data_IF_894209518782
#
_entry.id   IF_894209518782
#
_cell.length_a   1.000
_cell.length_b   1.000
_cell.length_c   1.000
_cell.angle_alpha   90.00
_cell.angle_beta   90.00
_cell.angle_gamma   90.00
#
_symmetry.space_group_name_H-M   'P 1'
#
loop_
_entity.id
_entity.type
_entity.pdbx_description
1 polymer ?
#
# COMPACT_ATOMS: atom_id res chain seq x y z
N UNK A 1 0.58 25.87 -15.23
CA UNK A 1 -0.46 25.87 -15.33
C UNK A 1 -1.04 26.49 -14.44
N UNK A 2 -1.72 26.84 -14.29
CA UNK A 2 -2.42 27.19 -13.33
C UNK A 2 -4.13 26.55 -12.61
N UNK A 3 -4.03 25.94 -12.08
CA UNK A 3 -4.89 24.66 -11.78
C UNK A 3 -5.91 25.11 -10.84
N UNK A 4 -7.11 25.17 -11.12
CA UNK A 4 -8.24 25.77 -10.01
C UNK A 4 -8.08 24.65 -8.66
N UNK A 5 -8.41 25.05 -7.49
CA UNK A 5 -8.85 24.38 -6.87
C UNK A 5 -10.30 24.65 -6.56
N UNK A 6 -10.81 23.44 -5.83
CA UNK A 6 -12.59 23.50 -5.39
C UNK A 6 -12.63 22.45 -4.18
N UNK A 7 -13.45 22.78 -3.44
CA UNK A 7 -13.53 21.91 -2.22
C UNK A 7 -14.70 20.50 -2.79
N UNK A 8 -14.04 19.68 -2.43
CA UNK A 8 -14.46 17.70 -2.81
C UNK A 8 -15.25 17.54 -1.78
N UNK A 9 -15.85 16.20 -2.18
CA UNK A 9 -17.11 15.57 -1.08
C UNK A 9 -16.48 15.02 0.15
N UNK A 10 -15.10 14.76 0.48
CA UNK A 10 -14.70 13.99 1.69
C UNK A 10 -14.89 12.97 1.90
N UNK A 11 -14.92 12.51 1.08
CA UNK A 11 -14.86 10.67 0.84
C UNK A 11 -15.11 10.68 -1.02
N UNK A 12 -14.40 9.36 -1.46
CA UNK A 12 -13.45 8.62 -0.85
C UNK A 12 -12.20 9.30 0.03
N UNK A 13 -11.72 8.35 0.83
CA UNK A 13 -10.15 9.10 1.35
C UNK A 13 -8.74 8.67 0.14
N UNK A 14 -7.81 9.50 0.34
CA UNK A 14 -6.75 9.18 -0.59
C UNK A 14 -7.31 10.15 -1.94
N UNK A 15 -6.58 9.62 -3.04
CA UNK A 15 -6.87 10.42 -4.50
C UNK A 15 -7.94 9.35 -5.38
N UNK A 16 -8.58 9.99 -5.90
CA UNK A 16 -9.36 9.55 -6.90
C UNK A 16 -9.99 10.36 -7.95
N UNK A 17 -10.40 10.14 -9.10
CA UNK A 17 -10.56 10.76 -10.28
C UNK A 17 -11.78 11.24 -10.12
N UNK A 18 -12.38 11.64 -10.41
CA UNK A 18 -13.77 12.45 -10.52
C UNK A 18 -14.15 13.33 -11.95
N UNK A 19 -15.42 13.51 -12.27
CA UNK A 19 -15.56 14.66 -13.32
C UNK A 19 -14.80 16.08 -13.29
N UNK A 20 -14.00 15.89 -14.41
CA UNK A 20 -12.96 17.31 -14.15
C UNK A 20 -11.74 17.31 -13.42
N UNK A 21 -11.40 16.47 -12.87
CA UNK A 21 -10.12 16.72 -12.28
C UNK A 21 -9.48 15.24 -11.18
N UNK A 22 -8.72 15.32 -10.35
CA UNK A 22 -8.35 14.69 -9.18
C UNK A 22 -8.49 15.33 -7.89
N UNK A 23 -9.68 14.38 -7.16
CA UNK A 23 -9.88 14.47 -5.64
C UNK A 23 -8.95 14.46 -4.76
N UNK A 24 -8.52 14.84 -3.80
CA UNK A 24 -7.34 14.52 -2.68
C UNK A 24 -8.17 14.80 -1.29
N UNK A 25 -8.08 13.79 -0.73
CA UNK A 25 -9.04 13.22 0.50
C UNK A 25 -7.99 12.48 1.56
N UNK A 26 -7.96 13.60 2.81
CA UNK A 26 -7.00 13.80 3.90
C UNK A 26 -7.63 13.75 5.38
N UNK A 27 -7.67 13.10 6.22
CA UNK A 27 -7.33 13.41 7.75
C UNK A 27 -6.81 14.14 8.26
N UNK A 28 -6.99 15.28 8.58
CA UNK A 28 -5.59 16.12 9.21
C UNK A 28 -6.18 17.03 10.90
N UNK A 29 -5.35 16.97 11.46
CA UNK A 29 -5.50 16.96 12.53
C UNK A 29 -5.69 18.99 12.63
N UNK A 30 -6.86 19.11 14.06
CA UNK A 30 -7.50 20.74 14.18
C UNK A 30 -6.36 22.06 13.87
N UNK A 31 -4.84 21.38 14.47
CA UNK A 31 -3.94 22.37 15.12
C UNK A 31 -3.11 22.89 13.73
N UNK A 32 -2.56 22.01 12.88
CA UNK A 32 -1.78 21.90 12.17
C UNK A 32 -2.04 22.64 10.63
N UNK A 33 -0.73 22.77 10.35
CA UNK A 33 -0.73 23.74 8.46
C UNK A 33 -0.51 22.25 8.49
N UNK A 34 -1.34 22.31 6.61
CA UNK A 34 -1.35 21.32 6.22
C UNK A 34 -1.18 21.34 4.77
N UNK A 35 -0.28 20.82 3.53
CA UNK A 35 0.27 21.41 1.96
C UNK A 35 -0.27 20.24 1.27
N UNK A 36 -0.96 19.78 0.63
CA UNK A 36 -1.31 18.96 -0.54
C UNK A 36 -0.09 19.48 -1.39
N UNK A 37 1.33 18.43 -1.87
CA UNK A 37 2.05 19.17 -3.24
C UNK A 37 1.86 18.07 -3.62
N UNK A 38 1.63 18.50 -5.47
CA UNK A 38 1.70 17.79 -6.73
C UNK A 38 3.08 18.05 -7.34
N UNK A 39 3.32 16.85 -7.90
CA UNK A 39 4.76 16.56 -8.40
C UNK A 39 4.52 15.98 -9.71
N UNK A 40 5.14 16.81 -10.45
CA UNK A 40 5.72 16.25 -12.31
C UNK A 40 6.26 15.03 -12.29
N UNK A 41 6.64 14.44 -13.62
CA UNK A 41 7.52 13.15 -13.66
C UNK A 41 8.50 13.53 -13.47
N UNK A 42 9.01 14.57 -13.48
CA UNK A 42 10.45 15.26 -13.13
C UNK A 42 10.97 15.61 -12.04
N UNK A 43 9.76 15.18 -10.86
CA UNK A 43 9.37 15.52 -9.83
C UNK A 43 9.93 16.55 -9.21
N UNK A 44 9.45 17.84 -9.81
CA UNK A 44 9.08 19.34 -9.58
C UNK A 44 7.95 19.51 -8.90
N UNK A 45 7.69 20.36 -7.69
CA UNK A 45 6.34 20.70 -7.14
C UNK A 45 6.09 21.35 -8.44
N UNK A 46 4.86 21.16 -8.92
CA UNK A 46 3.96 21.87 -9.88
C UNK A 46 3.07 22.06 -9.29
N UNK A 47 2.20 22.47 -7.99
CA UNK A 47 1.11 22.81 -7.33
C UNK A 47 1.68 23.08 -5.81
N UNK A 48 0.40 23.61 -5.13
CA UNK A 48 0.57 23.43 -3.87
C UNK A 48 -0.72 23.50 -3.38
N UNK A 49 -1.37 22.74 -2.46
CA UNK A 49 -3.19 23.29 -2.05
C UNK A 49 -2.77 23.10 -0.08
N UNK A 50 -3.16 24.41 -0.17
CA UNK A 50 -3.52 24.79 1.53
C UNK A 50 -4.88 24.04 2.41
N UNK A 51 -4.41 22.37 2.34
CA UNK A 51 -6.07 21.32 2.44
C UNK A 51 -6.60 22.16 3.58
N UNK A 52 -6.44 22.61 4.94
CA UNK A 52 -7.63 23.73 5.66
C UNK A 52 -8.48 24.08 5.32
N UNK A 53 -7.90 25.16 3.77
CA UNK A 53 -9.53 25.73 3.44
C UNK A 53 -10.48 25.13 2.58
N UNK A 54 -10.35 23.62 2.33
CA UNK A 54 -11.13 23.03 1.84
C UNK A 54 -11.72 21.72 3.00
N UNK A 55 -11.67 22.20 4.59
CA UNK A 55 -12.10 21.78 5.11
C UNK A 55 -13.85 21.19 4.75
N UNK A 56 -13.75 20.35 5.04
CA UNK A 56 -15.14 19.42 5.10
C UNK A 56 -16.09 18.78 6.46
N UNK A 57 -15.29 18.48 6.95
CA UNK A 57 -16.08 18.40 8.18
C UNK A 57 -15.16 18.17 9.34
N UNK A 58 -15.04 17.47 10.70
CA UNK A 58 -14.17 17.74 11.84
C UNK A 58 -13.25 16.67 11.13
N UNK A 59 -11.48 17.29 11.09
CA UNK A 59 -10.52 16.86 10.61
C UNK A 59 -10.38 16.17 9.22
N UNK A 60 -11.56 16.35 8.69
CA UNK A 60 -11.57 15.78 6.83
C UNK A 60 -11.01 17.03 5.91
N UNK A 61 -10.31 17.03 5.12
CA UNK A 61 -9.98 17.93 4.36
C UNK A 61 -9.89 17.06 2.72
N UNK A 62 -10.98 17.76 1.34
CA UNK A 62 -10.94 17.35 0.85
C UNK A 62 -10.77 18.31 -0.41
N UNK A 63 -10.29 18.27 -1.28
CA UNK A 63 -9.98 18.74 -2.68
C UNK A 63 -10.09 18.62 -3.76
N UNK A 64 -10.23 19.13 -4.88
CA UNK A 64 -10.65 18.84 -6.49
C UNK A 64 -9.36 19.81 -7.15
N UNK A 65 -8.73 19.03 -7.46
CA UNK A 65 -7.44 19.90 -8.52
C UNK A 65 -8.49 19.59 -9.40
N UNK A 66 -8.81 20.47 -10.15
CA UNK A 66 -9.04 20.49 -11.64
C UNK A 66 -8.02 20.64 -12.79
N UNK A 67 -8.65 19.70 -13.81
CA UNK A 67 -7.94 19.36 -15.15
C UNK A 67 -7.51 17.86 -15.32
N UNK A 68 -7.04 17.56 -16.18
CA UNK A 68 -6.53 16.41 -16.46
C UNK A 68 -5.02 16.38 -16.31
N UNK A 69 -5.28 15.98 -15.25
CA UNK A 69 -4.29 15.13 -14.23
C UNK A 69 -2.96 14.20 -14.69
N UNK A 70 -1.80 14.21 -15.30
CA UNK A 70 -0.86 13.03 -16.07
C UNK A 70 -1.29 11.94 -15.06
N UNK A 71 -1.10 10.54 -15.26
CA UNK A 71 -1.20 9.22 -14.41
C UNK A 71 0.84 9.05 -13.96
N UNK A 72 1.26 9.88 -14.56
CA UNK A 72 2.72 9.76 -14.27
C UNK A 72 2.90 10.78 -12.75
N UNK A 73 2.47 11.87 -12.57
CA UNK A 73 2.69 12.68 -11.48
C UNK A 73 2.48 11.93 -10.12
N UNK A 74 2.85 12.70 -9.20
CA UNK A 74 2.41 12.30 -7.58
C UNK A 74 2.14 13.34 -6.57
N UNK A 75 1.87 12.57 -5.30
CA UNK A 75 1.47 13.85 -4.73
C UNK A 75 2.06 13.14 -3.14
N UNK A 76 2.34 14.28 -2.22
CA UNK A 76 3.01 14.28 -0.99
C UNK A 76 2.22 15.07 -0.33
N UNK A 77 1.90 14.82 1.57
CA UNK A 77 1.53 15.78 2.21
C UNK A 77 2.53 16.71 2.83
N UNK A 78 2.16 17.92 3.12
CA UNK A 78 3.43 18.54 4.01
C UNK A 78 2.59 19.06 4.99
N UNK A 79 3.41 18.38 6.75
CA UNK A 79 2.97 19.47 8.06
C UNK A 79 4.28 20.10 8.32
N UNK A 80 4.20 21.77 8.76
CA UNK A 80 5.24 21.81 9.55
C UNK A 80 6.97 21.63 8.76
N UNK A 81 6.54 21.81 7.21
CA UNK A 81 8.22 21.54 6.84
C UNK A 81 8.51 20.19 6.24
N UNK A 82 8.01 19.12 7.02
CA UNK A 82 7.86 17.49 7.05
C UNK A 82 7.28 17.29 6.25
N UNK A 83 7.30 16.66 4.68
CA UNK A 83 6.44 15.75 3.86
C UNK A 83 6.43 14.11 4.86
N UNK A 84 5.24 14.04 4.24
CA UNK A 84 4.67 12.70 4.79
C UNK A 84 3.84 12.08 3.62
N UNK A 85 3.93 10.75 3.81
CA UNK A 85 3.34 10.06 2.55
C UNK A 85 1.81 10.30 3.28
N UNK A 86 0.73 9.74 2.20
CA UNK A 86 -0.60 9.44 2.68
C UNK A 86 -0.96 7.73 2.74
N UNK A 87 -1.62 8.01 4.05
CA UNK A 87 -1.62 6.42 4.33
C UNK A 87 -2.61 5.67 3.91
N UNK A 88 -3.92 6.50 2.98
CA UNK A 88 -4.68 6.03 1.84
C UNK A 88 -4.13 5.69 0.33
N UNK A 89 -2.99 6.07 0.39
CA UNK A 89 -2.27 5.83 -1.62
C UNK A 89 -2.43 4.59 -1.53
N UNK A 90 -3.06 4.38 -3.07
CA UNK A 90 -3.48 3.07 -3.41
C UNK A 90 -1.97 2.56 -4.23
N UNK A 91 -1.31 3.54 -4.70
CA UNK A 91 -0.13 3.14 -5.26
C UNK A 91 1.19 4.37 -5.52
N UNK A 92 2.29 3.85 -5.50
CA UNK A 92 3.60 4.80 -4.88
C UNK A 92 3.88 5.34 -6.31
N UNK A 93 5.12 5.79 -5.75
CA UNK A 93 6.06 6.13 -6.80
C UNK A 93 7.14 4.99 -7.00
N UNK A 94 7.60 4.17 -5.71
CA UNK A 94 8.49 3.59 -5.36
C UNK A 94 8.79 2.48 -5.91
N UNK A 95 9.59 2.00 -6.99
CA UNK A 95 9.40 0.68 -7.81
C UNK A 95 11.18 0.17 -6.38
N UNK A 96 10.45 -0.84 -5.49
CA UNK A 96 11.01 -1.56 -4.61
C UNK A 96 11.33 -2.87 -5.26
N UNK A 97 12.86 -3.31 -5.06
CA UNK A 97 13.32 -4.98 -5.15
C UNK A 97 13.13 -5.21 -3.11
N UNK A 98 12.84 -6.38 -2.95
CA UNK A 98 12.73 -6.71 -1.61
C UNK A 98 14.18 -6.47 -0.95
N UNK A 99 13.98 -5.91 0.52
CA UNK A 99 15.27 -5.69 1.11
C UNK A 99 15.72 -4.25 0.73
N UNK A 100 14.98 -3.55 0.10
CA UNK A 100 15.73 -2.37 -0.60
C UNK A 100 15.63 -1.25 0.30
N UNK A 101 16.26 -0.15 1.13
CA UNK A 101 16.56 1.01 2.06
C UNK A 101 14.99 1.78 1.73
N UNK A 102 14.30 2.26 2.16
CA UNK A 102 13.34 3.13 2.16
C UNK A 102 13.52 4.56 1.92
N UNK A 103 13.17 5.39 0.59
CA UNK A 103 13.24 6.93 0.98
C UNK A 103 12.45 7.30 2.12
N UNK A 104 12.88 8.46 2.06
CA UNK A 104 12.07 9.14 3.52
C UNK A 104 10.96 9.20 3.51
N UNK A 105 10.66 8.96 2.58
CA UNK A 105 9.16 9.36 2.26
C UNK A 105 8.51 8.43 0.84
N UNK A 106 7.61 7.98 0.65
CA UNK A 106 7.29 8.05 -0.66
C UNK A 106 5.56 8.52 -0.89
N UNK A 107 5.73 8.97 -2.50
CA UNK A 107 4.72 9.71 -2.81
C UNK A 107 3.87 8.88 -3.26
N UNK A 108 2.84 9.40 -2.94
CA UNK A 108 1.65 9.11 -3.77
C UNK A 108 0.99 8.90 -5.05
N UNK A 109 0.91 8.12 -6.42
CA UNK A 109 0.78 8.12 -7.57
C UNK A 109 -0.99 8.66 -7.51
N UNK A 110 -1.27 9.14 -8.63
CA UNK A 110 -2.89 9.33 -8.91
C UNK A 110 -3.30 7.93 -9.66
N UNK A 111 -4.13 7.63 -8.54
CA UNK A 111 -4.44 6.29 -9.06
C UNK A 111 -5.92 6.39 -10.04
N UNK A 112 -6.20 5.45 -10.85
CA UNK A 112 -7.32 5.41 -11.54
C UNK A 112 -7.48 3.71 -11.90
N UNK A 113 -8.75 3.33 -11.61
CA UNK A 113 -8.91 2.24 -11.54
C UNK A 113 -9.63 1.48 -12.67
N UNK A 114 -8.74 1.69 -13.77
CA UNK A 114 -8.67 1.03 -14.88
C UNK A 114 -8.79 -0.58 -15.42
N UNK A 115 -8.54 -1.09 -14.17
CA UNK A 115 -8.21 -3.01 -14.26
C UNK A 115 -10.14 -3.33 -14.55
N UNK A 116 -9.84 -4.08 -15.69
CA UNK A 116 -11.15 -4.91 -16.32
C UNK A 116 -10.71 -6.04 -15.48
N UNK A 117 -12.04 -6.03 -14.43
CA UNK A 117 -12.43 -7.81 -13.66
C UNK A 117 -13.22 -8.60 -14.43
N UNK A 118 -13.94 -8.11 -15.80
CA UNK A 118 -14.48 -9.01 -16.81
C UNK A 118 -15.80 -9.57 -15.68
N UNK A 119 -16.27 -10.69 -15.81
CA UNK A 119 -17.26 -11.72 -15.27
C UNK A 119 -16.74 -12.05 -14.16
N UNK A 120 -15.64 -11.45 -13.40
CA UNK A 120 -14.75 -12.05 -12.32
C UNK A 120 -16.10 -12.07 -11.37
N UNK A 121 -15.99 -13.61 -10.59
CA UNK A 121 -16.82 -13.72 -9.15
C UNK A 121 -16.28 -14.28 -8.14
N UNK A 122 -17.07 -14.24 -7.46
CA UNK A 122 -16.25 -14.74 -6.10
C UNK A 122 -16.73 -16.64 -6.10
N UNK A 123 -15.54 -17.34 -5.48
CA UNK A 123 -16.41 -18.54 -5.77
C UNK A 123 -17.31 -18.98 -5.23
N UNK A 124 -17.40 -18.69 -4.11
CA UNK A 124 -18.30 -18.63 -2.59
C UNK A 124 -18.85 -19.85 -2.58
N UNK A 125 -17.51 -20.49 -1.74
CA UNK A 125 -17.03 -22.09 -1.15
C UNK A 125 -18.09 -22.49 0.20
N UNK A 126 -18.84 -23.35 0.05
CA UNK A 126 -19.28 -23.54 1.71
C UNK A 126 -18.22 -23.86 2.74
N UNK A 127 -18.68 -23.15 3.95
CA UNK A 127 -17.77 -23.68 5.04
C UNK A 127 -17.35 -24.64 5.21
N UNK A 128 -17.78 -25.99 5.35
CA UNK A 128 -17.55 -27.03 5.71
C UNK A 128 -16.90 -27.59 4.39
N UNK A 129 -16.51 -26.97 3.28
CA UNK A 129 -15.79 -27.36 2.21
C UNK A 129 -14.38 -26.79 2.05
N UNK A 130 -14.28 -25.52 2.70
CA UNK A 130 -12.89 -24.52 2.95
C UNK A 130 -11.68 -25.79 3.46
N UNK A 131 -10.84 -25.88 2.30
CA UNK A 131 -9.21 -26.46 2.52
C UNK A 131 -8.29 -24.81 2.44
N UNK A 132 -7.97 -24.26 3.28
CA UNK A 132 -7.06 -23.09 3.04
C UNK A 132 -5.82 -23.47 3.44
N UNK A 133 -5.01 -22.55 2.39
CA UNK A 133 -3.46 -22.58 2.47
C UNK A 133 -2.81 -21.27 2.63
N UNK A 134 -2.02 -21.22 4.07
CA UNK A 134 -1.71 -19.67 4.66
C UNK A 134 -0.16 -19.74 3.85
N UNK A 135 0.16 -18.76 2.65
CA UNK A 135 1.41 -18.45 2.11
C UNK A 135 1.71 -17.33 2.39
N UNK A 136 3.06 -16.77 2.47
CA UNK A 136 3.24 -15.30 1.75
C UNK A 136 3.92 -15.31 0.62
N UNK A 137 3.95 -14.93 -0.51
CA UNK A 137 3.85 -14.33 -1.64
C UNK A 137 5.37 -14.93 -1.74
N UNK A 138 5.87 -13.70 -1.84
CA UNK A 138 7.61 -14.12 -1.94
C UNK A 138 7.99 -15.47 -1.37
N UNK A 139 7.74 -15.87 0.12
CA UNK A 139 8.38 -17.12 0.52
C UNK A 139 7.96 -18.58 0.09
N UNK A 140 6.80 -17.84 -0.49
CA UNK A 140 6.03 -19.71 -2.03
C UNK A 140 6.99 -19.57 -3.48
N UNK A 141 7.27 -18.24 -3.75
CA UNK A 141 8.35 -18.74 -4.99
C UNK A 141 9.38 -18.19 -5.18
N UNK A 142 10.48 -17.68 -4.27
CA UNK A 142 11.51 -17.11 -4.19
C UNK A 142 12.50 -17.69 -4.72
N UNK A 143 12.60 -19.30 -4.23
CA UNK A 143 13.41 -20.19 -4.29
C UNK A 143 13.85 -20.77 -5.84
N UNK A 144 14.42 -20.94 -6.19
CA UNK A 144 14.94 -21.81 -8.08
C UNK A 144 13.85 -23.21 -8.28
N UNK A 145 14.01 -23.73 -6.98
CA UNK A 145 13.13 -25.12 -6.97
C UNK A 145 11.38 -24.61 -7.03
N UNK A 146 10.91 -23.67 -7.08
CA UNK A 146 9.34 -23.07 -7.38
C UNK A 146 9.21 -22.94 -8.62
N UNK A 147 10.15 -23.21 -9.93
CA UNK A 147 10.25 -23.56 -10.95
C UNK A 147 9.25 -22.30 -11.80
N UNK A 148 9.05 -21.15 -11.25
CA UNK A 148 8.28 -20.36 -11.75
C UNK A 148 9.18 -19.11 -12.64
N UNK A 149 8.35 -18.27 -13.25
CA UNK A 149 9.16 -17.55 -13.93
C UNK A 149 8.98 -16.05 -13.16
N UNK A 150 8.46 -15.93 -12.59
CA UNK A 150 8.04 -14.44 -11.46
C UNK A 150 8.03 -14.64 -9.81
N UNK A 151 9.70 -15.27 -9.96
CA UNK A 151 9.96 -15.76 -8.25
C UNK A 151 9.70 -14.49 -7.58
N UNK A 152 9.00 -14.74 -6.08
CA UNK A 152 8.26 -14.13 -5.17
C UNK A 152 7.75 -12.55 -5.72
N UNK A 153 7.09 -13.45 -6.58
CA UNK A 153 5.89 -12.21 -6.58
C UNK A 153 4.36 -12.58 -7.17
N UNK A 154 3.59 -11.88 -6.89
CA UNK A 154 2.10 -12.08 -6.97
C UNK A 154 2.07 -12.49 -8.33
N UNK A 155 2.68 -12.52 -9.48
CA UNK A 155 2.21 -13.45 -10.47
C UNK A 155 2.91 -14.88 -10.77
N UNK A 156 3.86 -14.98 -9.74
CA UNK A 156 4.53 -16.04 -9.71
C UNK A 156 3.51 -17.19 -8.44
N UNK A 157 2.50 -16.27 -7.64
CA UNK A 157 1.49 -17.23 -7.29
C UNK A 157 0.62 -17.60 -8.16
N UNK A 158 0.65 -16.93 -9.25
CA UNK A 158 -0.82 -17.55 -10.19
C UNK A 158 0.04 -18.65 -10.81
N UNK A 159 1.50 -18.83 -11.22
CA UNK A 159 1.42 -19.63 -12.11
C UNK A 159 2.06 -21.10 -10.93
N UNK A 160 1.53 -20.99 -9.60
CA UNK A 160 1.12 -22.21 -9.08
C UNK A 160 -0.01 -22.69 -8.59
N UNK A 161 -1.14 -22.19 -9.50
CA UNK A 161 -2.06 -22.95 -9.32
C UNK A 161 -2.45 -23.73 -9.41
N UNK A 162 -2.18 -24.50 -11.14
CA UNK A 162 -2.18 -26.30 -10.83
C UNK A 162 -1.44 -26.68 -9.96
N UNK A 163 -0.52 -26.13 -9.14
CA UNK A 163 0.05 -26.92 -8.28
C UNK A 163 -1.20 -26.89 -6.23
N UNK A 164 -1.64 -25.98 -6.50
CA UNK A 164 -2.97 -25.62 -5.17
C UNK A 164 -4.06 -26.27 -5.98
N UNK A 165 -4.31 -26.59 -6.42
CA UNK A 165 -5.33 -27.34 -7.17
C UNK A 165 -5.20 -28.92 -7.21
N UNK A 166 -3.74 -29.43 -7.45
CA UNK A 166 -3.56 -30.58 -7.24
C UNK A 166 -3.51 -31.12 -5.56
N UNK A 167 -2.86 -30.13 -4.85
CA UNK A 167 -3.56 -30.27 -3.28
C UNK A 167 -4.95 -30.18 -2.89
N UNK A 168 -5.88 -29.46 -3.74
CA UNK A 168 -7.70 -29.96 -3.18
C UNK A 168 -7.28 -28.30 -2.73
N UNK A 169 -6.95 -27.42 -2.67
CA UNK A 169 -6.49 -26.21 -2.09
C UNK A 169 -8.01 -25.22 -2.97
N UNK A 170 -8.64 -24.61 -2.50
CA UNK A 170 -9.71 -23.68 -2.55
C UNK A 170 -9.74 -22.34 -2.12
N UNK A 171 -9.45 -22.43 -1.07
CA UNK A 171 -8.80 -20.96 -0.56
C UNK A 171 -7.41 -20.42 0.16
N UNK A 172 -6.57 -19.22 -0.32
CA UNK A 172 -5.94 -18.91 0.23
C UNK A 172 -5.99 -17.98 0.76
N UNK A 173 -4.66 -18.13 2.24
CA UNK A 173 -4.53 -17.08 2.98
C UNK A 173 -3.88 -16.24 3.24
N UNK A 174 -3.52 -14.93 2.21
CA UNK A 174 -2.10 -14.50 1.96
C UNK A 174 -1.86 -13.49 3.43
N UNK A 175 -0.43 -13.93 3.58
CA UNK A 175 0.04 -13.26 4.99
C UNK A 175 0.41 -11.65 3.91
N UNK A 176 0.65 -11.02 5.26
CA UNK A 176 1.02 -9.66 5.26
C UNK A 176 1.58 -9.44 3.97
N UNK A 177 0.50 -8.92 2.78
CA UNK A 177 1.01 -8.48 1.58
C UNK A 177 0.33 -6.91 1.06
N UNK A 178 0.16 -6.23 2.16
CA UNK A 178 0.09 -4.82 2.18
C UNK A 178 1.44 -3.80 1.84
N UNK A 179 1.47 -2.91 1.11
CA UNK A 179 2.65 -1.96 2.36
C UNK A 179 3.00 -1.95 3.44
N UNK A 180 4.65 -2.82 3.31
CA UNK A 180 5.19 -2.46 4.68
C UNK A 180 6.75 -2.15 4.66
N UNK A 181 7.27 -1.67 5.58
CA UNK A 181 9.07 -1.56 5.51
C UNK A 181 9.83 -2.89 5.80
N UNK A 182 10.35 -2.85 5.28
CA UNK A 182 11.19 -4.38 5.28
C UNK A 182 12.50 -4.08 5.92
N UNK A 183 12.93 -2.91 5.59
CA UNK A 183 13.89 -2.61 6.64
C UNK A 183 13.63 -2.40 8.10
N UNK A 184 14.00 -2.98 9.31
CA UNK A 184 13.72 -2.69 10.45
C UNK A 184 14.96 -1.93 11.10
N UNK A 185 14.39 -0.17 11.13
CA UNK A 185 16.06 0.82 11.68
C UNK A 185 15.42 0.60 13.26
N UNK A 186 16.38 0.51 14.53
CA UNK A 186 16.74 1.04 15.18
C UNK A 186 16.09 1.95 15.63
N UNK A 187 15.34 2.25 16.74
CA UNK A 187 14.84 3.34 17.30
C UNK A 187 15.73 4.81 17.76
N UNK A 188 15.45 5.52 17.75
CA UNK A 188 17.19 6.85 18.45
C UNK A 188 17.33 6.33 19.91
N UNK A 189 16.40 5.49 20.68
CA UNK A 189 16.76 5.04 21.67
C UNK A 189 17.96 3.54 21.58
N UNK A 190 18.01 2.87 20.64
CA UNK A 190 18.72 2.24 19.93
C UNK A 190 18.01 0.62 20.48
N UNK A 191 16.88 1.23 20.54
CA UNK A 191 15.86 -0.02 20.87
C UNK A 191 15.17 -0.67 19.10
N UNK A 192 14.46 -1.64 19.12
CA UNK A 192 14.18 -2.21 17.67
C UNK A 192 12.42 -2.40 18.48
N UNK A 193 11.47 -2.16 17.16
CA UNK A 193 9.95 -2.52 17.63
C UNK A 193 9.75 -3.69 17.71
N UNK A 194 8.81 -3.79 18.75
CA UNK A 194 8.32 -5.27 18.96
C UNK A 194 8.74 -6.21 18.51
N UNK A 195 8.91 -6.72 17.64
CA UNK A 195 9.31 -8.17 17.01
C UNK A 195 10.70 -8.66 17.76
N UNK A 196 11.90 -7.85 18.50
CA UNK A 196 12.72 -8.17 18.71
C UNK A 196 13.43 -9.54 19.42
N UNK A 197 14.47 -9.51 18.69
CA UNK A 197 15.73 -10.11 18.90
C UNK A 197 17.10 -9.23 19.27
N UNK A 198 17.45 -9.45 20.80
CA UNK A 198 18.23 -8.77 21.53
C UNK A 198 19.43 -8.26 20.34
N UNK A 199 19.83 -7.09 19.90
CA UNK A 199 20.79 -7.14 18.95
C UNK A 199 22.20 -6.04 19.49
N UNK A 200 23.13 -6.67 19.51
CA UNK A 200 24.39 -5.96 20.29
C UNK A 200 24.28 -4.35 19.83
N UNK A 201 24.22 -3.84 21.16
CA UNK A 201 23.93 -1.87 20.74
C UNK A 201 25.76 -1.58 20.30
N UNK A 202 26.58 -2.12 19.92
CA UNK A 202 27.86 -2.00 19.22
C UNK A 202 28.38 -2.47 18.19
N UNK A 203 27.71 -3.26 17.50
CA UNK A 203 27.54 -3.91 16.16
C UNK A 203 27.05 -2.59 15.30
N UNK A 204 28.32 -2.96 14.28
CA UNK A 204 27.70 -1.70 13.33
C UNK A 204 26.17 -2.20 12.66
N UNK A 205 25.45 -1.49 12.98
CA UNK A 205 23.87 -1.77 12.80
C UNK A 205 23.35 -2.67 11.45
N UNK A 206 23.42 -4.36 11.71
CA UNK A 206 22.92 -5.00 10.58
C UNK A 206 21.42 -4.49 9.90
N UNK A 207 21.26 -4.57 8.78
CA UNK A 207 19.94 -4.18 8.61
C UNK A 207 19.20 -5.28 8.51
N UNK A 208 18.11 -5.19 9.87
CA UNK A 208 17.42 -6.63 9.91
C UNK A 208 15.91 -6.11 8.85
N UNK A 209 16.10 -7.39 7.72
CA UNK A 209 14.86 -7.64 7.27
C UNK A 209 13.56 -7.78 8.09
N UNK A 210 12.45 -7.58 7.92
CA UNK A 210 11.21 -7.85 8.00
C UNK A 210 10.57 -8.59 7.23
N UNK A 211 10.61 -9.84 7.35
CA UNK A 211 10.30 -10.63 5.81
C UNK A 211 8.36 -11.21 6.02
N UNK A 212 8.19 -10.96 7.31
CA UNK A 212 7.05 -11.43 7.45
C UNK A 212 5.56 -9.95 7.28
N UNK A 213 6.18 -9.12 7.46
CA UNK A 213 5.20 -7.80 7.52
C UNK A 213 4.25 -7.41 8.65
N UNK A 214 4.70 -8.24 9.30
CA UNK A 214 3.50 -8.23 10.76
C UNK A 214 4.37 -6.77 11.61
N UNK A 215 3.65 -5.69 11.10
CA UNK A 215 4.29 -4.54 10.89
C UNK A 215 3.64 -3.33 10.79
N UNK A 216 3.34 -1.85 10.91
CA UNK A 216 2.60 -0.88 10.24
C UNK A 216 3.24 -1.26 8.74
N UNK A 217 1.94 -0.46 8.26
CA UNK A 217 2.20 0.18 6.59
C UNK A 217 1.15 0.93 6.00
N UNK A 218 0.87 0.83 4.76
CA UNK A 218 0.12 1.56 3.63
C UNK A 218 -1.03 0.07 3.84
N UNK A 219 -1.87 -0.18 4.31
CA UNK A 219 -2.81 -1.05 3.87
C UNK A 219 -3.59 -0.92 2.70
N UNK A 220 -3.94 0.27 2.09
CA UNK A 220 -4.56 0.59 1.19
C UNK A 220 -3.54 0.21 -0.31
N UNK A 221 -2.26 -0.07 0.21
CA UNK A 221 -1.44 -0.74 -1.07
C UNK A 221 -0.71 -1.93 -1.12
N UNK A 222 -0.92 -2.68 -2.10
CA UNK A 222 -0.45 -3.71 -2.39
C UNK A 222 1.27 -3.98 -2.52
N UNK A 223 2.27 -4.34 -1.88
CA UNK A 223 3.49 -4.85 -1.65
C UNK A 223 4.26 -4.45 -2.51
N UNK A 224 4.78 -3.35 -2.86
CA UNK A 224 5.34 -3.15 -4.40
C UNK A 224 7.03 -3.88 -4.69
N UNK A 225 6.99 -4.63 -3.54
CA UNK A 225 8.12 -5.43 -4.17
C UNK A 225 8.03 -6.89 -4.32
N UNK A 226 6.39 -7.34 -4.44
CA UNK A 226 5.35 -8.34 -4.74
C UNK A 226 5.43 -7.85 -6.13
N UNK A 227 5.35 -6.97 -7.06
CA UNK A 227 5.65 -6.63 -8.23
C UNK A 227 6.71 -6.82 -9.27
N UNK A 228 6.22 -6.63 -10.49
CA UNK A 228 7.49 -6.10 -11.45
C UNK A 228 7.26 -4.65 -11.74
N UNK A 229 6.18 -4.03 -11.62
CA UNK A 229 6.74 -2.41 -11.50
C UNK A 229 4.94 -2.40 -11.35
N UNK A 230 4.19 -2.81 -11.24
CA UNK A 230 2.53 -2.58 -11.02
C UNK A 230 1.95 -3.41 -10.36
N UNK A 231 2.33 -2.58 -8.93
CA UNK A 231 1.86 -3.54 -7.76
C UNK A 231 0.22 -3.76 -7.64
N UNK A 232 -0.48 -2.87 -7.86
CA UNK A 232 -1.98 -3.26 -8.09
C UNK A 232 -2.63 -3.96 -8.75
N UNK A 233 -2.19 -3.74 -10.37
CA UNK A 233 -2.70 -5.10 -11.14
C UNK A 233 -2.10 -5.69 -11.00
N UNK A 234 -0.78 -6.80 -10.82
CA UNK A 234 -0.19 -7.51 -10.75
C UNK A 234 -1.03 -8.54 -9.45
N UNK A 235 -1.79 -7.12 -8.71
CA UNK A 235 -1.93 -8.12 -7.50
C UNK A 235 -3.69 -8.32 -7.68
N UNK A 236 -4.52 -7.88 -8.34
CA UNK A 236 -5.86 -7.89 -8.99
C UNK A 236 -5.66 -8.75 -9.74
N UNK A 237 -4.73 -9.36 -10.73
CA UNK A 237 -4.39 -10.49 -11.87
C UNK A 237 -4.59 -11.76 -10.95
N UNK A 238 -3.70 -11.65 -10.09
CA UNK A 238 -3.38 -12.78 -9.35
C UNK A 238 -4.65 -13.00 -8.81
N UNK A 239 -5.44 -12.44 -7.64
CA UNK A 239 -6.81 -12.59 -7.35
C UNK A 239 -7.78 -13.36 -8.45
N UNK A 240 -8.03 -11.91 -9.54
CA UNK A 240 -8.43 -12.87 -10.64
C UNK A 240 -8.73 -14.43 -10.95
N UNK A 241 -7.37 -14.15 -11.22
CA UNK A 241 -6.79 -16.02 -11.77
C UNK A 241 -6.90 -16.99 -10.90
N UNK A 242 -6.45 -16.87 -9.59
CA UNK A 242 -7.37 -17.52 -8.38
C UNK A 242 -8.78 -17.55 -8.28
N UNK A 243 -9.58 -16.83 -8.80
CA UNK A 243 -11.04 -16.87 -8.21
C UNK A 243 -11.46 -17.99 -10.33
N UNK A 244 -10.67 -17.86 -10.99
CA UNK A 244 -11.15 -18.08 -12.20
C UNK A 244 -10.84 -19.48 -11.37
N UNK A 245 -9.89 -19.92 -10.97
CA UNK A 245 -9.56 -21.63 -11.06
C UNK A 245 -10.45 -21.33 -9.79
N UNK A 246 -11.40 -21.43 -8.96
CA UNK A 246 -12.48 -21.90 -7.97
C UNK A 246 -11.13 -21.66 -6.29
N UNK A 247 -10.27 -20.64 -6.31
CA UNK A 247 -9.28 -20.44 -4.99
C UNK A 247 -9.89 -19.31 -4.81
N UNK A 248 -10.59 -19.20 -3.34
CA UNK A 248 -10.67 -17.92 -2.69
C UNK A 248 -9.49 -16.76 -2.49
N UNK A 249 -9.61 -15.86 -1.95
CA UNK A 249 -8.35 -15.59 -1.36
C UNK A 249 -8.53 -14.43 -0.55
N UNK A 250 -7.86 -14.66 0.86
CA UNK A 250 -7.84 -13.79 1.75
C UNK A 250 -6.56 -13.28 2.02
N UNK A 251 -6.72 -11.60 2.43
CA UNK A 251 -5.80 -10.92 2.94
C UNK A 251 -5.51 -11.04 4.43
N UNK A 252 -4.26 -11.48 5.18
CA UNK A 252 -4.26 -11.11 6.44
C UNK A 252 -3.62 -9.75 6.71
N UNK A 253 -4.46 -9.00 7.51
CA UNK A 253 -3.49 -7.75 7.72
C UNK A 253 -3.40 -7.82 9.28
N UNK A 254 -2.39 -7.00 9.80
CA UNK A 254 -2.04 -6.74 10.86
C UNK A 254 -1.75 -5.13 11.60
N UNK A 255 -2.77 -5.25 12.71
CA UNK A 255 -3.20 -4.19 13.52
C UNK A 255 -2.26 -3.87 14.38
N UNK A 256 -1.25 -3.45 14.73
CA UNK A 256 -0.52 -3.45 15.87
C UNK A 256 -1.11 -2.51 16.90
N UNK A 257 -1.38 -3.70 18.13
CA UNK A 257 -2.05 -3.09 19.66
C UNK A 257 -1.27 -1.76 20.12
N UNK A 258 -1.38 -0.38 19.81
CA UNK A 258 -0.89 0.24 20.46
C UNK A 258 -2.09 1.24 21.79
N UNK A 259 -1.71 0.80 22.54
CA UNK A 259 -1.73 1.09 24.04
C UNK A 259 -1.04 2.39 24.24
N UNK A 260 -0.54 2.95 23.16
CA UNK A 260 0.57 4.54 23.13
C UNK A 260 -0.42 5.39 22.29
N UNK A 261 -1.12 6.21 22.99
CA UNK A 261 -2.22 7.01 21.94
C UNK A 261 -0.91 8.63 21.01
N UNK A 262 0.24 7.61 20.86
CA UNK A 262 0.75 8.72 20.09
C UNK A 262 0.97 7.55 18.40
N UNK A 263 0.48 6.13 18.32
CA UNK A 263 1.10 5.19 17.29
C UNK A 263 -0.41 5.30 16.46
N UNK A 264 -1.75 5.52 17.08
CA UNK A 264 -2.72 5.40 16.26
C UNK A 264 -2.42 6.97 15.04
N UNK A 265 -2.08 6.82 14.11
CA UNK A 265 -2.45 8.04 13.04
C UNK A 265 -3.94 8.72 13.28
N UNK A 266 -3.33 9.82 13.65
CA UNK A 266 -5.12 10.52 13.76
C UNK A 266 -6.14 10.38 13.12
N UNK A 267 -5.66 9.80 11.98
CA UNK A 267 -6.42 9.02 10.41
C UNK A 267 -7.44 7.92 10.72
N UNK A 268 -6.45 7.01 11.85
CA UNK A 268 -7.65 5.91 12.51
C UNK A 268 -8.30 6.09 13.72
N UNK A 269 -8.24 7.28 14.25
CA UNK A 269 -9.14 7.46 15.55
C UNK A 269 -10.26 8.35 15.33
#
# INVERSE_FOLDING_TARGET
MIVNHKTGSGFPMGTHRVGGGVQFTANLPFKQTFKLLIYNESCDVVDHVNMPNHRVSSGVCSVIVEGDLPKDWSYAYETDGVKTTDPFMMNSTAARKFGDDKAEYDRGKLYSDDFEWQDDTLPDIPYNNIVSYQLHVRGFTAHSSSKVKCRGKFLGVTEKIPYLKDLGINQIVLRPSFEFDEIIRPKKNGTFDTLDYKSDPKAEKPKKINFWGFTEGNYFMPKASYSNGDPVNEFKEMVKALHEAGIEVIMRFYFPATFNKAFIPDVLR
#
